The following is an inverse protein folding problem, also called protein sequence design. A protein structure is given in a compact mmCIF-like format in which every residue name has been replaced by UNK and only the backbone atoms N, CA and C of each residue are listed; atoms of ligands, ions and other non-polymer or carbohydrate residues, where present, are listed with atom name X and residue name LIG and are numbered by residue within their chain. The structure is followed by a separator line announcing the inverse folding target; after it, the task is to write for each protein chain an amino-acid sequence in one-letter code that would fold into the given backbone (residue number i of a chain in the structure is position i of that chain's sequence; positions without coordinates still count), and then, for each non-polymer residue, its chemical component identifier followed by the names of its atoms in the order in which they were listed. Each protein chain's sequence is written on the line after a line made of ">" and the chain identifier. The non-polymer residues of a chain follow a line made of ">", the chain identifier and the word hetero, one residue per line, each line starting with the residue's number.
data_IF_140107137037
#
_entry.id   IF_140107137037
#
_cell.length_a   1.000
_cell.length_b   1.000
_cell.length_c   1.000
_cell.angle_alpha   90.00
_cell.angle_beta   90.00
_cell.angle_gamma   90.00
#
_symmetry.space_group_name_H-M   'P 1'
#
loop_
_entity.id
_entity.type
_entity.pdbx_description
1 polymer ?
#
# COMPACT_ATOMS: atom_id res chain seq x y z
N UNK A 1 7.79 -12.34 19.29
CA UNK A 1 8.35 -11.43 19.05
C UNK A 1 10.02 -11.67 19.24
N UNK A 2 10.86 -10.60 18.33
CA UNK A 2 12.53 -10.38 17.85
C UNK A 2 12.55 -9.15 18.82
N UNK A 3 13.74 -8.99 19.81
CA UNK A 3 14.17 -8.24 20.90
C UNK A 3 15.17 -7.63 19.60
N UNK A 4 15.12 -6.35 19.64
CA UNK A 4 16.32 -5.36 18.96
C UNK A 4 16.40 -4.29 19.83
N UNK A 5 17.66 -3.94 20.30
CA UNK A 5 18.37 -2.80 20.74
C UNK A 5 18.96 -1.62 20.03
N UNK A 6 18.22 -0.44 19.88
CA UNK A 6 18.84 0.69 19.27
C UNK A 6 19.49 1.68 19.88
N UNK A 7 20.47 2.40 19.70
CA UNK A 7 21.03 3.35 20.50
C UNK A 7 20.43 4.85 20.02
N UNK A 8 19.68 5.56 20.76
CA UNK A 8 18.98 6.89 20.92
C UNK A 8 20.54 7.88 21.11
N UNK A 9 20.48 9.22 19.96
CA UNK A 9 20.97 10.44 21.21
C UNK A 9 19.82 11.03 22.16
N UNK A 10 20.03 11.87 23.04
CA UNK A 10 19.34 12.37 23.92
C UNK A 10 18.08 13.12 23.49
N UNK A 11 18.17 13.64 22.92
CA UNK A 11 17.22 13.99 21.68
C UNK A 11 16.15 13.44 20.92
N UNK A 12 16.53 12.22 20.93
CA UNK A 12 15.84 10.96 20.52
C UNK A 12 15.05 10.37 21.71
N UNK A 13 15.86 10.56 22.95
CA UNK A 13 15.35 9.95 24.12
C UNK A 13 14.53 10.73 24.38
N UNK A 14 14.55 12.53 24.45
CA UNK A 14 13.35 12.97 25.03
C UNK A 14 12.79 13.50 24.13
N UNK A 15 12.15 13.11 22.77
CA UNK A 15 11.31 13.06 21.75
C UNK A 15 10.21 11.81 22.36
N UNK A 16 11.04 10.44 22.44
CA UNK A 16 10.35 9.19 22.44
C UNK A 16 9.45 9.37 24.22
N UNK A 17 10.32 9.86 25.45
CA UNK A 17 9.89 9.78 26.34
C UNK A 17 8.38 11.34 26.57
N UNK A 18 8.14 12.12 25.87
CA UNK A 18 7.32 12.82 25.27
C UNK A 18 6.02 12.29 24.76
N UNK A 19 6.69 11.54 23.64
CA UNK A 19 5.36 10.74 22.99
C UNK A 19 4.76 9.90 23.70
N UNK A 20 5.73 9.63 24.50
CA UNK A 20 4.91 7.98 25.59
C UNK A 20 3.90 8.72 26.72
N UNK A 21 4.43 9.82 27.43
CA UNK A 21 3.75 10.80 28.20
C UNK A 21 2.06 11.28 27.64
N UNK A 22 2.33 11.98 26.23
CA UNK A 22 1.53 12.55 25.54
C UNK A 22 0.07 11.14 25.08
N UNK A 23 0.90 10.71 24.64
CA UNK A 23 -0.29 9.22 23.87
C UNK A 23 -0.69 8.20 25.07
N UNK A 24 0.33 8.34 25.98
CA UNK A 24 -0.20 7.05 27.56
C UNK A 24 0.48 5.54 26.50
N UNK A 25 1.22 5.48 25.17
CA UNK A 25 1.42 4.57 24.85
C UNK A 25 3.01 3.55 25.34
N UNK A 26 3.17 2.01 24.92
CA UNK A 26 4.25 1.42 25.69
C UNK A 26 5.08 2.06 24.22
N UNK A 27 6.50 1.84 24.35
CA UNK A 27 7.64 2.12 23.78
C UNK A 27 7.46 1.36 22.40
N UNK A 28 7.24 0.38 22.54
CA UNK A 28 7.02 -0.73 21.57
C UNK A 28 6.27 -0.15 20.70
N UNK A 29 4.99 0.38 21.09
CA UNK A 29 3.84 0.57 20.42
C UNK A 29 3.93 2.02 19.44
N UNK A 30 4.58 3.19 20.40
CA UNK A 30 5.43 4.52 19.55
C UNK A 30 6.03 4.00 18.67
N UNK A 31 7.64 3.37 18.98
CA UNK A 31 8.19 2.40 17.49
C UNK A 31 7.72 2.36 16.52
N UNK A 32 6.50 1.64 16.98
CA UNK A 32 5.69 0.40 15.72
C UNK A 32 5.08 1.70 14.42
N UNK A 33 4.76 2.53 15.59
CA UNK A 33 3.80 3.66 14.82
C UNK A 33 4.60 4.47 13.88
N UNK A 34 5.70 5.06 14.80
CA UNK A 34 6.71 5.50 13.62
C UNK A 34 7.20 4.71 12.70
N UNK A 35 7.58 3.88 12.78
CA UNK A 35 8.41 2.91 11.53
C UNK A 35 7.26 2.84 10.58
N UNK A 36 5.87 2.58 10.66
CA UNK A 36 5.00 2.49 9.53
C UNK A 36 4.83 4.09 9.46
N UNK A 37 4.83 4.98 10.18
CA UNK A 37 4.60 6.49 9.19
C UNK A 37 5.56 6.72 8.61
N UNK A 38 7.01 6.23 8.34
CA UNK A 38 8.28 6.18 7.87
C UNK A 38 8.39 5.45 6.28
N UNK A 39 7.15 4.18 6.69
CA UNK A 39 7.22 3.37 5.51
C UNK A 39 6.09 4.25 4.40
N UNK A 40 5.52 4.70 5.21
CA UNK A 40 4.19 5.49 4.34
C UNK A 40 4.85 6.47 3.77
N UNK A 41 6.18 7.21 4.36
CA UNK A 41 6.48 8.73 3.29
C UNK A 41 7.32 8.12 2.30
N UNK A 42 8.30 6.91 2.59
CA UNK A 42 8.92 6.41 1.43
C UNK A 42 8.13 6.05 0.53
N UNK A 43 7.04 5.50 0.65
CA UNK A 43 5.59 4.81 -0.09
C UNK A 43 5.14 6.20 -0.87
N UNK A 44 5.33 7.50 -0.33
CA UNK A 44 4.91 8.69 -1.27
C UNK A 44 5.54 9.52 -1.55
N UNK A 45 7.11 9.30 -1.63
CA UNK A 45 7.89 10.27 -1.78
C UNK A 45 8.38 9.14 -3.15
N UNK A 46 8.08 7.89 -3.39
CA UNK A 46 8.44 6.83 -4.50
C UNK A 46 7.14 7.74 -5.31
N UNK A 47 7.87 8.64 -6.10
CA UNK A 47 7.08 8.94 -7.41
C UNK A 47 6.71 7.71 -8.09
N UNK A 48 5.60 7.06 -8.11
CA UNK A 48 5.26 6.20 -8.80
C UNK A 48 5.75 5.81 -10.20
N UNK A 49 6.73 5.26 -10.78
CA UNK A 49 7.06 4.92 -12.26
C UNK A 49 5.92 5.26 -12.92
N UNK A 50 5.96 5.83 -14.13
CA UNK A 50 4.53 5.86 -14.81
C UNK A 50 4.74 4.24 -15.70
N UNK A 51 5.23 3.55 -15.28
CA UNK A 51 5.14 2.03 -15.64
C UNK A 51 4.41 1.38 -14.44
N UNK A 52 4.39 1.15 -13.59
CA UNK A 52 4.28 1.09 -12.13
C UNK A 52 2.85 1.39 -12.07
N UNK A 53 2.05 2.34 -12.72
CA UNK A 53 1.16 2.85 -12.81
C UNK A 53 0.35 1.65 -14.01
N UNK A 54 1.16 1.63 -14.75
CA UNK A 54 0.72 0.74 -15.37
C UNK A 54 0.36 -1.06 -15.42
N UNK A 55 1.12 -1.19 -14.67
CA UNK A 55 0.86 -2.57 -14.03
C UNK A 55 0.13 -3.12 -13.29
N UNK A 56 -0.43 -1.68 -12.32
CA UNK A 56 -1.36 -1.79 -11.11
C UNK A 56 -2.52 -1.77 -11.56
N UNK A 57 -2.77 -1.04 -13.37
CA UNK A 57 -3.97 -1.38 -13.89
C UNK A 57 -5.00 -2.73 -14.24
N UNK A 58 -3.92 -3.83 -13.43
CA UNK A 58 -4.81 -4.84 -14.08
C UNK A 58 -4.92 -5.66 -15.72
N UNK A 59 -3.91 -4.91 -16.41
CA UNK A 59 -3.91 -5.09 -17.72
C UNK A 59 -3.69 -6.73 -18.52
N UNK A 60 -4.66 -7.13 -18.91
CA UNK A 60 -3.98 -8.50 -19.64
C UNK A 60 -2.33 -9.24 -19.48
N UNK A 61 -1.86 -9.67 -19.13
CA UNK A 61 -0.86 -10.52 -19.46
C UNK A 61 -0.24 -10.32 -20.89
N UNK A 62 0.71 -10.41 -20.87
CA UNK A 62 1.63 -10.19 -22.08
C UNK A 62 1.58 -11.67 -23.04
N UNK A 63 0.80 -11.07 -23.84
CA UNK A 63 0.08 -12.20 -24.97
C UNK A 63 -1.09 -12.74 -24.62
N UNK A 64 -1.88 -12.27 -23.69
CA UNK A 64 -3.70 -12.03 -23.90
C UNK A 64 -4.07 -11.03 -24.37
N UNK A 65 -5.08 -11.56 -25.26
CA UNK A 65 -5.61 -11.08 -26.03
C UNK A 65 -7.00 -10.22 -25.31
N UNK A 66 -6.98 -8.56 -25.46
CA UNK A 66 -8.25 -8.44 -24.76
C UNK A 66 -9.49 -9.40 -25.14
N UNK A 67 -9.85 -9.11 -23.88
CA UNK A 67 -11.35 -10.09 -24.26
C UNK A 67 -12.75 -9.66 -25.26
N UNK A 68 -12.60 -8.30 -25.68
CA UNK A 68 -13.24 -7.28 -26.59
C UNK A 68 -12.68 -6.19 -27.12
N UNK A 69 -12.82 -5.56 -28.46
CA UNK A 69 -12.25 -4.51 -28.53
C UNK A 69 -12.80 -3.09 -27.82
N UNK A 70 -12.41 -2.11 -27.69
CA UNK A 70 -13.01 -1.12 -26.85
C UNK A 70 -14.12 -0.99 -26.55
N UNK A 71 -14.72 -0.56 -28.72
CA UNK A 71 -16.07 -0.07 -28.92
C UNK A 71 -17.21 -1.20 -28.75
N UNK A 72 -16.52 -2.55 -28.11
CA UNK A 72 -17.81 -3.48 -27.78
C UNK A 72 -17.36 -4.08 -26.22
N UNK A 73 -16.87 -3.08 -25.61
CA UNK A 73 -16.59 -3.15 -24.50
C UNK A 73 -18.01 -3.79 -23.38
N UNK A 74 -18.77 -2.69 -23.90
CA UNK A 74 -20.27 -2.85 -22.94
C UNK A 74 -20.41 -4.08 -23.07
N UNK A 75 -20.95 -4.14 -24.48
CA UNK A 75 -22.01 -5.52 -24.67
C UNK A 75 -20.95 -6.70 -24.21
N UNK A 76 -19.73 -6.85 -24.20
CA UNK A 76 -18.64 -7.98 -23.91
C UNK A 76 -19.00 -8.40 -22.22
N UNK A 77 -18.82 -7.08 -21.50
CA UNK A 77 -19.20 -7.13 -19.97
C UNK A 77 -20.70 -7.68 -19.98
N UNK A 78 -21.68 -6.80 -20.14
CA UNK A 78 -23.43 -7.86 -19.82
C UNK A 78 -23.47 -9.12 -20.42
N UNK A 79 -22.44 -9.65 -21.37
CA UNK A 79 -22.86 -11.26 -21.98
C UNK A 79 -21.76 -12.07 -20.45
N UNK A 80 -20.40 -11.26 -20.36
CA UNK A 80 -20.07 -12.04 -19.28
C UNK A 80 -20.95 -12.29 -17.74
N UNK A 81 -21.69 -10.78 -17.75
CA UNK A 81 -22.85 -11.07 -16.56
C UNK A 81 -22.96 -11.61 -16.21
N UNK A 82 -24.09 -12.08 -17.47
CA UNK A 82 -25.33 -12.42 -18.04
C UNK A 82 -24.70 -14.41 -18.08
N UNK A 83 -23.45 -15.19 -18.51
CA UNK A 83 -23.07 -16.07 -19.07
C UNK A 83 -22.86 -16.14 -17.26
N UNK A 84 -22.18 -15.52 -16.19
CA UNK A 84 -21.36 -15.94 -14.97
C UNK A 84 -23.51 -15.77 -14.03
N UNK A 85 -24.40 -15.51 -14.10
CA UNK A 85 -25.82 -15.76 -13.77
C UNK A 85 -26.70 -16.52 -14.26
N UNK A 86 -26.26 -17.31 -15.19
CA UNK A 86 -26.59 -18.83 -16.06
C UNK A 86 -27.93 -18.10 -16.45
N UNK A 87 -28.25 -16.62 -17.02
CA UNK A 87 -28.89 -16.17 -17.98
C UNK A 87 -28.63 -15.36 -19.55
#
# INVERSE_FOLDING_TARGET
>A
MSTRTVRMDDASEATLADLQRRTGLSISEVMRRGLRAYERELDSDITRRPYEVYQSLGLPREGERALAPAAKAKEAVAEIIRKKHGR
#
